data_IF_663143834526
#
_entry.id   IF_663143834526
#
_cell.length_a   1.000
_cell.length_b   1.000
_cell.length_c   1.000
_cell.angle_alpha   90.00
_cell.angle_beta   90.00
_cell.angle_gamma   90.00
#
_symmetry.space_group_name_H-M   'P 1'
#
loop_
_entity.id
_entity.type
_entity.pdbx_description
1 polymer ?
#
# COMPACT_ATOMS: atom_id res chain seq x y z
N UNK A 1 18.72 -1.71 -11.86
CA UNK A 1 18.28 -2.30 -10.30
C UNK A 1 17.77 -3.56 -10.42
N UNK A 2 17.41 -4.86 -9.98
CA UNK A 2 16.91 -5.70 -9.68
C UNK A 2 16.87 -6.05 -8.11
N UNK A 3 15.38 -6.32 -7.65
CA UNK A 3 15.21 -6.16 -6.67
C UNK A 3 14.09 -8.08 -6.70
N UNK A 4 14.53 -8.45 -5.61
CA UNK A 4 13.77 -10.22 -5.02
C UNK A 4 14.08 -10.33 -3.62
N UNK A 5 12.57 -10.97 -3.69
CA UNK A 5 12.55 -11.45 -1.87
C UNK A 5 12.51 -12.51 -2.37
N UNK A 6 13.37 -12.95 -1.02
CA UNK A 6 13.74 -14.60 -0.96
C UNK A 6 12.52 -15.07 -0.17
N UNK A 7 11.80 -16.15 -0.73
CA UNK A 7 9.96 -16.86 -0.37
C UNK A 7 9.38 -16.32 -1.72
N UNK A 8 9.74 -15.45 -2.46
CA UNK A 8 8.57 -14.97 -3.79
C UNK A 8 8.20 -13.78 -3.02
N UNK A 9 7.21 -13.24 -1.95
CA UNK A 9 6.15 -12.66 -1.64
C UNK A 9 6.84 -11.62 -0.88
N UNK A 10 6.74 -10.22 -0.96
CA UNK A 10 7.17 -9.41 0.23
C UNK A 10 6.42 -9.98 1.41
N UNK A 11 6.89 -9.32 2.77
CA UNK A 11 6.13 -9.50 3.82
C UNK A 11 5.38 -8.56 4.09
N UNK A 12 4.30 -8.68 4.61
CA UNK A 12 3.33 -7.31 4.84
C UNK A 12 3.90 -6.64 6.21
N UNK A 13 3.25 -5.80 6.56
CA UNK A 13 4.03 -5.65 8.20
C UNK A 13 3.24 -3.97 8.56
N UNK A 14 3.78 -3.20 9.44
CA UNK A 14 3.29 -1.72 9.60
C UNK A 14 4.72 -0.75 9.15
N UNK A 15 4.06 0.21 8.87
CA UNK A 15 4.76 1.24 8.03
C UNK A 15 4.43 2.30 8.20
N UNK A 16 5.29 3.14 8.79
CA UNK A 16 4.77 5.11 9.47
C UNK A 16 5.83 5.88 8.49
N UNK A 17 5.10 6.84 7.36
CA UNK A 17 6.34 7.59 6.49
C UNK A 17 6.44 8.33 7.63
N UNK A 18 8.05 9.05 7.35
CA UNK A 18 8.62 10.20 8.47
C UNK A 18 8.25 11.19 7.98
N UNK A 19 7.76 11.38 6.43
CA UNK A 19 6.67 12.55 5.63
C UNK A 19 6.30 11.92 5.28
N UNK A 20 5.22 12.85 4.77
CA UNK A 20 3.95 12.74 3.73
C UNK A 20 4.36 12.72 2.30
N UNK A 21 4.46 11.77 1.54
CA UNK A 21 4.74 11.68 0.26
C UNK A 21 3.76 10.51 -1.05
N UNK A 22 3.52 11.71 -1.82
CA UNK A 22 2.64 11.17 -3.40
C UNK A 22 3.46 9.87 -3.54
N UNK A 23 4.47 9.94 -4.19
CA UNK A 23 4.74 8.96 -4.87
C UNK A 23 5.41 7.62 -4.07
N UNK A 24 5.59 8.09 -2.74
CA UNK A 24 6.14 7.27 -1.46
C UNK A 24 4.87 6.34 -1.69
N UNK A 25 4.03 6.78 -1.13
CA UNK A 25 2.55 6.01 -0.90
C UNK A 25 1.72 5.02 -1.95
N UNK A 26 2.15 5.56 -3.07
CA UNK A 26 1.72 5.01 -4.81
C UNK A 26 2.77 3.52 -4.63
N UNK A 27 3.99 3.70 -4.23
CA UNK A 27 4.64 2.66 -4.06
C UNK A 27 4.84 1.93 -3.32
N UNK A 28 4.48 2.03 -2.01
CA UNK A 28 3.83 1.49 -0.58
C UNK A 28 2.89 0.44 -0.78
N UNK A 29 2.02 0.92 -1.66
CA UNK A 29 0.52 0.85 -1.51
C UNK A 29 0.59 -0.59 -3.07
N UNK A 30 1.09 -0.86 -3.69
CA UNK A 30 1.00 -0.88 -5.01
C UNK A 30 2.02 -2.35 -4.01
N UNK A 31 2.85 -2.12 -3.88
CA UNK A 31 3.40 -3.52 -3.01
C UNK A 31 2.54 -4.55 -2.20
N UNK A 32 2.07 -3.22 -0.90
CA UNK A 32 1.05 -4.01 -0.66
C UNK A 32 0.22 -4.87 -0.56
N UNK A 33 -0.49 -4.41 -1.95
CA UNK A 33 -1.39 -5.26 -2.24
C UNK A 33 -1.13 -6.81 -2.88
N UNK A 34 0.13 -7.05 -3.18
CA UNK A 34 0.59 -8.18 -3.41
C UNK A 34 1.18 -8.70 -2.50
N UNK A 35 2.04 -7.92 -1.08
CA UNK A 35 2.77 -8.62 -0.30
C UNK A 35 1.91 -9.54 0.51
N UNK A 36 2.67 -10.88 1.44
CA UNK A 36 2.28 -11.99 2.35
C UNK A 36 1.76 -11.27 3.57
N UNK A 37 0.45 -11.26 3.69
CA UNK A 37 -0.08 -11.11 5.13
C UNK A 37 -0.95 -9.64 4.78
N UNK A 38 -1.10 -9.00 5.79
CA UNK A 38 -1.78 -7.63 6.06
C UNK A 38 -0.74 -6.48 6.21
N UNK A 39 -0.55 -5.63 5.73
CA UNK A 39 0.08 -4.08 5.89
C UNK A 39 -0.85 -3.39 6.45
N UNK A 40 -0.25 -2.13 7.02
CA UNK A 40 -0.91 -1.18 7.42
C UNK A 40 0.40 0.46 7.42
N UNK A 41 -0.32 1.47 6.37
CA UNK A 41 0.50 2.10 6.63
C UNK A 41 0.04 3.63 7.07
N UNK A 42 1.15 4.06 7.92
CA UNK A 42 0.52 5.30 8.72
C UNK A 42 1.36 6.83 8.14
N UNK A 43 1.04 7.60 8.37
CA UNK A 43 1.22 8.97 7.85
C UNK A 43 0.86 8.93 6.33
N UNK A 44 -0.01 8.02 5.87
CA UNK A 44 -0.14 7.98 3.75
C UNK A 44 -0.53 9.26 3.69
N UNK A 45 -0.39 9.68 2.27
CA UNK A 45 -0.72 10.10 1.48
C UNK A 45 -2.09 10.34 1.22
N UNK A 46 -2.76 11.21 1.24
CA UNK A 46 -4.78 11.22 0.89
C UNK A 46 -5.42 12.30 -0.20
N UNK A 47 -4.09 12.32 -0.87
CA UNK A 47 -4.81 13.57 -2.25
C UNK A 47 -5.49 12.74 -3.01
N UNK A 48 -6.22 13.31 -3.87
CA UNK A 48 -7.40 12.36 -4.56
C UNK A 48 -6.82 11.25 -5.61
N UNK A 49 -4.97 11.86 -6.05
CA UNK A 49 -5.00 10.44 -6.80
C UNK A 49 -4.56 9.31 -6.34
N UNK A 50 -4.17 9.52 -5.04
CA UNK A 50 -4.05 8.12 -3.90
C UNK A 50 -5.29 7.26 -3.65
N UNK A 51 -6.04 8.13 -3.60
CA UNK A 51 -7.93 7.85 -3.29
C UNK A 51 -8.05 6.92 -4.91
N UNK A 52 -8.11 7.55 -5.50
CA UNK A 52 -7.90 6.96 -7.63
C UNK A 52 -7.08 5.68 -7.49
N UNK A 53 -6.30 5.39 -7.45
CA UNK A 53 -5.29 4.59 -7.49
C UNK A 53 -5.99 3.42 -6.55
N UNK A 54 -6.37 3.80 -5.09
CA UNK A 54 -6.55 2.63 -3.75
C UNK A 54 -7.79 1.69 -5.06
N UNK A 55 -8.97 2.62 -5.60
CA UNK A 55 -9.87 2.03 -5.85
C UNK A 55 -9.67 1.61 -7.64
N UNK A 56 -8.77 2.16 -7.90
CA UNK A 56 -8.21 0.97 -9.11
C UNK A 56 -7.87 -0.26 -8.42
N UNK A 57 -6.54 -0.39 -7.98
CA UNK A 57 -6.80 -1.59 -7.08
C UNK A 57 -7.47 -2.52 -6.49
N UNK A 58 -8.45 -2.13 -5.98
CA UNK A 58 -9.84 -2.42 -5.32
C UNK A 58 -10.69 -3.18 -6.23
N UNK A 59 -10.60 -2.41 -8.01
CA UNK A 59 -11.92 -2.54 -8.68
C UNK A 59 -10.50 -3.92 -9.61
N UNK A 60 -9.51 -3.66 -9.34
CA UNK A 60 -8.52 -5.40 -9.77
C UNK A 60 -8.69 -6.54 -8.91
N UNK A 61 -9.33 -6.16 -7.66
CA UNK A 61 -9.20 -7.62 -6.27
C UNK A 61 -8.40 -7.19 -5.57
N UNK A 62 -7.48 -5.76 -5.45
CA UNK A 62 -7.38 -5.89 -4.28
C UNK A 62 -8.27 -5.23 -2.75
N UNK A 63 -8.03 -6.00 -1.55
CA UNK A 63 -8.33 -5.24 -0.04
C UNK A 63 -7.65 -4.54 0.20
N UNK A 64 -8.41 -3.32 0.00
CA UNK A 64 -7.68 -2.09 0.84
C UNK A 64 -8.97 -1.21 1.62
N UNK A 65 -8.44 -1.11 3.07
CA UNK A 65 -9.46 -0.20 4.01
C UNK A 65 -8.99 1.08 4.12
N UNK A 66 -9.52 2.74 4.20
CA UNK A 66 -9.04 3.79 4.98
C UNK A 66 -8.65 4.44 3.74
N UNK A 67 -9.30 3.89 2.90
CA UNK A 67 -8.67 4.75 1.70
C UNK A 67 -9.42 6.37 1.79
N UNK A 68 -8.43 7.48 1.33
CA UNK A 68 -8.71 8.83 1.60
C UNK A 68 -8.37 9.01 3.46
N UNK A 69 -8.03 8.32 4.29
CA UNK A 69 -8.22 8.45 5.90
C UNK A 69 -6.56 7.95 6.11
N UNK A 70 -6.47 8.15 7.28
CA UNK A 70 -5.03 7.56 7.75
C UNK A 70 -5.43 6.59 9.19
N UNK A 71 -5.11 5.16 9.33
CA UNK A 71 -4.12 4.90 8.12
C UNK A 71 -4.47 3.98 7.29
N UNK A 72 -3.64 3.54 6.48
CA UNK A 72 -4.34 3.09 5.47
C UNK A 72 -3.82 1.27 5.78
N UNK A 73 -5.31 0.14 5.55
CA UNK A 73 -5.05 -0.92 5.89
C UNK A 73 -5.58 -1.78 5.01
N UNK A 74 -4.25 -2.55 3.96
CA UNK A 74 -4.14 -3.36 3.05
C UNK A 74 -3.84 -5.13 3.00
N UNK A 75 -4.90 -5.85 2.81
CA UNK A 75 -4.89 -7.45 2.99
C UNK A 75 -3.88 -8.00 1.35
N UNK A 76 -2.88 -8.15 1.83
CA UNK A 76 -1.89 -8.27 0.44
C UNK A 76 -3.06 -9.95 -0.22
N UNK A 77 -3.23 -10.02 -1.48
CA UNK A 77 -4.19 -11.49 -1.99
C UNK A 77 -3.16 -12.10 -2.86
#
# INVERSE_FOLDING_TARGET
VKAIAPGGRLPGGKYTFPIVSVGATENVVMAAVLAKGGSRIENAAREPEIVDLCNLLVAMGAKISGIGTEPLEIEGV
#
